data_IF_990173488679
#
_entry.id   IF_990173488679
#
_cell.length_a   1.000
_cell.length_b   1.000
_cell.length_c   1.000
_cell.angle_alpha   90.00
_cell.angle_beta   90.00
_cell.angle_gamma   90.00
#
_symmetry.space_group_name_H-M   'P 1'
#
loop_
_entity.id
_entity.type
_entity.pdbx_description
1 polymer ?
#
# COMPACT_ATOMS: atom_id res chain seq x y z
N UNK A 1 -0.42 -52.19 -56.08
CA UNK A 1 -0.34 -50.89 -55.46
C UNK A 1 -1.68 -50.15 -54.49
N UNK A 2 -1.80 -50.86 -53.77
CA UNK A 2 -3.11 -50.20 -52.72
C UNK A 2 -2.63 -50.01 -51.52
N UNK A 3 -1.61 -50.53 -51.33
CA UNK A 3 -1.01 -50.41 -49.75
C UNK A 3 -0.26 -49.40 -49.77
N UNK A 4 0.49 -48.51 -50.45
CA UNK A 4 1.75 -47.53 -50.29
C UNK A 4 0.78 -46.72 -50.15
N UNK A 5 -0.20 -46.11 -50.48
CA UNK A 5 -1.82 -44.84 -50.53
C UNK A 5 -2.14 -45.29 -48.56
N UNK A 6 -2.39 -46.04 -48.41
CA UNK A 6 -2.87 -46.29 -46.80
C UNK A 6 -1.78 -45.63 -45.85
N UNK A 7 -0.62 -46.31 -45.75
CA UNK A 7 0.38 -45.37 -45.05
C UNK A 7 0.80 -44.25 -45.13
N UNK A 8 0.58 -43.21 -46.08
CA UNK A 8 0.95 -41.81 -46.53
C UNK A 8 -0.31 -41.36 -46.02
N UNK A 9 -0.97 -41.77 -46.11
CA UNK A 9 -2.57 -40.72 -45.54
C UNK A 9 -2.49 -41.19 -43.77
N UNK A 10 -2.06 -42.38 -43.10
CA UNK A 10 -1.77 -43.04 -42.06
C UNK A 10 -1.13 -41.44 -41.01
N UNK A 11 0.26 -41.58 -41.56
CA UNK A 11 1.37 -40.73 -41.19
C UNK A 11 1.30 -39.37 -41.61
N UNK A 12 0.28 -38.93 -41.98
CA UNK A 12 -0.56 -37.24 -42.46
C UNK A 12 -1.22 -36.69 -41.03
N UNK A 13 -2.02 -37.98 -41.15
CA UNK A 13 -3.41 -37.70 -39.94
C UNK A 13 -2.30 -37.73 -38.52
N UNK A 14 -1.16 -38.72 -38.46
CA UNK A 14 -0.43 -38.47 -37.00
C UNK A 14 0.23 -37.67 -37.16
N UNK A 15 0.83 -37.33 -38.26
CA UNK A 15 1.61 -35.69 -37.73
C UNK A 15 0.58 -34.84 -37.74
N UNK A 16 -0.26 -34.38 -37.84
CA UNK A 16 -1.06 -33.23 -37.90
C UNK A 16 -1.83 -33.52 -36.35
N UNK A 17 -2.30 -34.86 -36.07
CA UNK A 17 -2.45 -34.57 -34.19
C UNK A 17 -1.80 -34.78 -33.42
N UNK A 18 -0.31 -34.82 -33.33
CA UNK A 18 1.00 -34.62 -33.07
C UNK A 18 0.98 -32.98 -32.80
N UNK A 19 0.78 -31.89 -34.09
CA UNK A 19 0.80 -30.19 -34.09
C UNK A 19 0.05 -29.83 -33.24
N UNK A 20 -1.51 -30.62 -33.68
CA UNK A 20 -2.55 -30.05 -32.73
C UNK A 20 -2.36 -30.45 -31.14
N UNK A 21 -1.48 -31.50 -30.71
CA UNK A 21 -1.48 -31.40 -28.90
C UNK A 21 -0.37 -30.63 -28.73
N UNK A 22 0.88 -30.42 -29.94
CA UNK A 22 1.74 -29.19 -29.53
C UNK A 22 0.74 -27.73 -28.67
N UNK A 23 0.27 -27.80 -29.68
CA UNK A 23 -0.44 -26.16 -29.76
C UNK A 23 -1.70 -25.76 -28.68
N UNK A 24 -1.95 -27.02 -27.76
CA UNK A 24 -3.00 -27.46 -26.61
C UNK A 24 -2.41 -26.83 -25.58
N UNK A 25 -0.93 -26.63 -25.39
CA UNK A 25 -0.12 -26.36 -24.20
C UNK A 25 0.19 -24.93 -24.20
N UNK A 26 -0.48 -23.76 -24.71
CA UNK A 26 -0.07 -22.59 -24.44
C UNK A 26 -0.81 -22.40 -23.01
N UNK A 27 0.09 -22.24 -22.60
CA UNK A 27 -0.91 -21.04 -21.07
C UNK A 27 -0.77 -19.75 -21.46
N UNK A 28 -1.95 -18.71 -21.18
CA UNK A 28 -2.24 -17.28 -21.67
C UNK A 28 -1.07 -16.90 -20.84
N UNK A 29 -0.22 -16.16 -21.35
CA UNK A 29 0.54 -14.82 -20.60
C UNK A 29 0.06 -14.34 -19.19
N UNK A 30 0.63 -14.38 -17.88
CA UNK A 30 0.64 -13.84 -17.03
C UNK A 30 0.79 -12.19 -16.97
N UNK A 31 -0.21 -11.75 -16.13
CA UNK A 31 -0.04 -10.13 -16.05
C UNK A 31 -0.28 -9.44 -14.94
N UNK A 32 1.32 -8.99 -14.84
CA UNK A 32 1.57 -8.35 -13.60
C UNK A 32 1.00 -7.12 -13.01
N UNK A 33 0.91 -6.57 -11.40
CA UNK A 33 0.60 -5.58 -11.14
C UNK A 33 1.20 -4.81 -10.00
N UNK A 34 1.46 -3.30 -10.38
CA UNK A 34 2.42 -2.82 -9.18
C UNK A 34 1.35 -2.11 -8.35
N UNK A 35 1.62 -2.10 -7.48
CA UNK A 35 0.79 -0.66 -6.01
C UNK A 35 1.41 0.67 -6.26
N UNK A 36 3.11 0.69 -7.06
CA UNK A 36 3.21 1.59 -7.01
C UNK A 36 2.95 2.37 -8.03
N UNK A 37 2.83 4.27 -8.34
CA UNK A 37 1.99 4.74 -9.58
C UNK A 37 3.35 4.60 -10.28
N UNK A 38 2.76 4.01 -11.82
CA UNK A 38 3.58 3.85 -13.02
C UNK A 38 3.38 5.42 -13.49
N UNK A 39 3.11 6.72 -12.91
CA UNK A 39 3.03 7.69 -13.79
C UNK A 39 4.26 8.47 -13.35
N UNK A 40 5.51 8.25 -14.31
CA UNK A 40 6.64 8.82 -14.44
C UNK A 40 6.19 10.76 -14.67
N UNK A 41 4.93 10.73 -15.11
CA UNK A 41 4.75 12.46 -15.31
C UNK A 41 3.93 13.00 -14.73
N UNK A 42 3.81 12.43 -12.86
CA UNK A 42 3.82 13.16 -12.06
C UNK A 42 4.82 14.34 -11.71
N UNK A 43 5.05 15.33 -11.36
CA UNK A 43 6.27 16.06 -11.02
C UNK A 43 7.30 15.24 -9.86
N UNK A 44 8.20 15.06 -10.20
CA UNK A 44 8.86 13.79 -9.10
C UNK A 44 9.18 15.18 -7.89
N UNK A 45 8.46 14.96 -7.65
CA UNK A 45 8.54 16.08 -6.05
C UNK A 45 9.90 15.82 -4.79
N UNK A 46 10.75 16.51 -5.74
CA UNK A 46 12.41 16.22 -5.35
C UNK A 46 11.89 16.63 -3.81
N UNK A 47 12.50 15.38 -2.96
CA UNK A 47 12.69 16.44 -1.73
C UNK A 47 13.93 17.07 -1.31
N UNK A 48 13.29 18.40 -0.68
CA UNK A 48 14.92 19.08 -0.43
C UNK A 48 15.95 18.46 -0.01
N UNK A 49 17.24 19.07 -0.26
CA UNK A 49 18.51 18.25 -0.49
C UNK A 49 18.74 18.23 1.47
N UNK A 50 17.72 18.72 2.28
CA UNK A 50 18.22 18.74 3.33
C UNK A 50 16.55 18.86 3.78
N UNK A 51 16.36 17.83 4.16
CA UNK A 51 14.56 17.79 4.68
C UNK A 51 14.66 18.03 6.68
N UNK A 52 13.72 18.68 7.05
CA UNK A 52 14.17 19.11 8.51
C UNK A 52 13.36 17.58 9.29
N UNK A 53 13.26 16.57 8.52
CA UNK A 53 13.35 15.16 9.31
C UNK A 53 12.95 14.64 8.48
N UNK A 54 13.20 13.37 8.68
CA UNK A 54 13.74 11.93 7.62
C UNK A 54 12.72 10.94 8.08
N UNK A 55 11.89 9.88 7.15
CA UNK A 55 11.10 8.84 7.34
C UNK A 55 11.53 7.34 7.51
N UNK A 56 11.07 6.29 8.14
CA UNK A 56 11.71 5.26 7.86
C UNK A 56 10.17 4.36 7.93
N UNK A 57 10.16 3.59 6.73
CA UNK A 57 9.30 2.26 6.49
C UNK A 57 9.87 1.85 6.69
N UNK A 58 9.71 0.59 7.72
CA UNK A 58 9.91 -0.99 7.65
C UNK A 58 9.45 -1.55 6.84
N UNK A 59 9.79 -3.15 6.75
CA UNK A 59 8.74 -4.00 6.03
C UNK A 59 7.75 -3.77 6.78
N UNK A 60 6.43 -4.23 5.83
CA UNK A 60 4.93 -4.47 6.09
C UNK A 60 4.33 -5.44 6.62
N UNK A 61 3.46 -6.05 7.47
CA UNK A 61 2.76 -7.26 7.85
C UNK A 61 2.00 -7.21 7.24
N UNK A 62 1.47 -8.71 6.00
CA UNK A 62 0.23 -9.02 5.48
C UNK A 62 -0.90 -9.69 5.83
N UNK A 63 -1.50 -10.17 5.99
CA UNK A 63 -2.31 -11.81 6.07
C UNK A 63 -1.54 -12.76 5.08
N UNK A 64 -1.54 -14.12 5.98
CA UNK A 64 -0.41 -15.28 4.98
C UNK A 64 -1.95 -15.54 3.80
N UNK A 65 -2.85 -15.23 4.17
CA UNK A 65 -3.83 -15.45 2.98
C UNK A 65 -3.68 -14.65 1.21
N UNK A 66 -3.03 -13.66 1.17
CA UNK A 66 -2.61 -12.85 0.61
C UNK A 66 -1.47 -12.47 0.15
N UNK A 67 -0.46 -12.95 1.49
CA UNK A 67 0.80 -13.14 1.29
C UNK A 67 1.42 -14.23 0.26
N UNK A 68 1.09 -13.91 -0.78
CA UNK A 68 1.45 -14.40 -2.33
C UNK A 68 1.41 -14.04 -3.71
N UNK A 69 2.33 -14.00 -4.80
CA UNK A 69 2.06 -13.12 -6.13
C UNK A 69 0.75 -13.42 -6.53
N UNK A 70 0.04 -14.48 -6.62
CA UNK A 70 -0.93 -14.09 -7.34
C UNK A 70 -1.82 -13.24 -6.46
N UNK A 71 -2.95 -12.35 -7.58
CA UNK A 71 -4.01 -11.86 -7.08
C UNK A 71 -4.97 -12.81 -6.30
N UNK A 72 -5.36 -12.73 -4.95
CA UNK A 72 -6.45 -13.32 -4.21
C UNK A 72 -7.52 -12.42 -4.48
N UNK A 73 -8.87 -12.98 -5.41
CA UNK A 73 -10.16 -12.19 -4.97
C UNK A 73 -10.87 -12.32 -4.33
N UNK A 74 -12.01 -11.89 -3.75
CA UNK A 74 -13.04 -12.87 -3.36
C UNK A 74 -14.73 -12.38 -4.03
N UNK A 75 -14.50 -13.75 -4.62
CA UNK A 75 -15.82 -14.76 -4.67
C UNK A 75 -17.29 -14.92 -4.24
N UNK A 76 -17.03 -14.58 -2.90
CA UNK A 76 -18.50 -14.43 -1.78
C UNK A 76 -17.35 -14.31 -0.31
N UNK A 77 -18.30 -14.38 0.46
CA UNK A 77 -18.23 -13.90 2.15
C UNK A 77 -17.05 -15.20 2.63
N UNK A 78 -17.02 -16.46 1.94
CA UNK A 78 -16.44 -17.67 2.21
C UNK A 78 -15.49 -18.05 1.48
N UNK A 79 -15.31 -17.90 0.46
CA UNK A 79 -14.74 -17.89 -0.85
C UNK A 79 -13.43 -16.88 -1.69
N UNK A 80 -12.56 -17.38 -1.46
CA UNK A 80 -11.37 -16.59 -2.83
C UNK A 80 -10.67 -17.36 -3.75
N UNK A 81 -11.12 -17.08 -4.99
CA UNK A 81 -10.26 -17.36 -5.96
C UNK A 81 -8.78 -16.98 -6.02
N UNK A 82 -7.55 -17.69 -6.27
CA UNK A 82 -6.23 -17.40 -6.35
C UNK A 82 -6.06 -17.39 -8.13
N UNK A 83 -5.81 -15.71 -8.48
CA UNK A 83 -5.77 -15.98 -10.01
C UNK A 83 -4.32 -16.40 -10.66
N UNK A 84 -4.06 -17.34 -11.11
CA UNK A 84 -2.59 -17.81 -11.74
C UNK A 84 -2.02 -17.10 -12.27
N UNK A 85 -2.81 -15.93 -13.44
CA UNK A 85 -2.20 -15.64 -14.51
C UNK A 85 -2.57 -14.03 -14.21
N UNK A 86 -2.85 -13.46 -12.70
CA UNK A 86 -2.92 -12.26 -12.68
C UNK A 86 -2.30 -11.93 -11.34
N UNK A 87 -0.72 -11.34 -11.23
CA UNK A 87 0.11 -11.26 -10.19
C UNK A 87 0.67 -10.14 -9.98
N UNK A 88 0.68 -9.90 -8.75
CA UNK A 88 1.80 -8.97 -8.27
C UNK A 88 3.04 -8.97 -8.86
N UNK A 89 3.87 -7.74 -9.27
CA UNK A 89 4.77 -7.59 -9.81
C UNK A 89 6.48 -7.89 -8.23
N UNK A 90 5.93 -8.03 -7.43
CA UNK A 90 6.32 -7.85 -5.91
C UNK A 90 5.61 -8.68 -5.09
N UNK A 91 5.99 -9.51 -4.25
CA UNK A 91 5.15 -9.98 -2.74
C UNK A 91 4.43 -8.83 -2.19
N UNK A 92 3.20 -8.86 -1.73
CA UNK A 92 2.47 -7.94 -1.90
C UNK A 92 2.88 -6.52 -0.35
N UNK A 93 3.91 -7.37 0.76
CA UNK A 93 4.34 -6.63 1.47
C UNK A 93 5.38 -5.87 1.11
N UNK A 94 5.72 -6.13 -0.13
CA UNK A 94 7.23 -4.78 -0.66
C UNK A 94 6.21 -3.96 -1.31
N UNK A 95 5.05 -4.62 -2.73
CA UNK A 95 4.22 -3.81 -3.12
C UNK A 95 3.72 -2.50 -2.09
N UNK A 96 2.78 -2.70 -1.21
CA UNK A 96 2.37 -1.64 0.15
C UNK A 96 3.32 -1.15 0.56
N UNK A 97 4.27 -1.59 1.15
CA UNK A 97 5.83 -0.73 1.69
C UNK A 97 6.27 -0.04 0.53
N UNK A 98 6.55 -0.11 -0.93
CA UNK A 98 6.96 0.80 -1.21
C UNK A 98 6.13 1.82 -2.16
N UNK A 99 4.47 1.62 -2.07
CA UNK A 99 4.03 2.79 -2.41
C UNK A 99 3.52 3.94 -0.66
N UNK A 100 3.03 2.82 0.60
CA UNK A 100 3.33 3.48 1.21
C UNK A 100 4.79 4.55 1.79
N UNK A 101 6.13 4.02 1.30
CA UNK A 101 7.05 4.98 1.17
C UNK A 101 7.01 6.22 0.54
N UNK A 102 6.70 5.80 -0.88
CA UNK A 102 6.54 6.95 -2.21
C UNK A 102 5.52 7.91 -1.53
N UNK A 103 4.76 7.63 -1.35
CA UNK A 103 3.21 8.56 -0.87
C UNK A 103 3.76 9.09 0.49
N UNK A 104 3.85 8.63 1.15
CA UNK A 104 4.82 9.51 2.77
C UNK A 104 5.85 10.48 2.13
N UNK A 105 6.97 9.69 1.48
CA UNK A 105 7.68 10.89 0.90
C UNK A 105 7.52 11.84 0.19
N UNK A 106 5.95 11.89 -0.71
CA UNK A 106 5.79 12.63 -1.49
C UNK A 106 5.50 13.81 -0.60
N UNK A 107 4.28 13.58 0.01
CA UNK A 107 3.08 14.20 1.34
C UNK A 107 4.06 14.69 2.24
N UNK A 108 4.86 14.30 2.34
CA UNK A 108 5.93 14.77 3.89
C UNK A 108 7.29 15.43 3.18
N UNK A 109 7.40 15.67 2.08
CA UNK A 109 8.54 16.39 1.38
C UNK A 109 9.79 15.87 2.28
N UNK A 110 10.00 14.48 2.20
CA UNK A 110 11.41 13.73 3.02
C UNK A 110 11.92 12.45 2.31
N UNK A 111 12.76 11.60 2.98
CA UNK A 111 13.18 10.83 2.38
C UNK A 111 13.36 9.39 3.49
N UNK A 112 12.50 8.57 2.61
CA UNK A 112 12.34 7.00 3.75
C UNK A 112 14.09 6.84 3.58
N UNK A 113 14.76 6.49 4.99
CA UNK A 113 16.08 6.00 4.94
C UNK A 113 16.04 4.39 5.62
N UNK A 114 14.79 3.82 5.31
CA UNK A 114 14.67 2.32 5.92
C UNK A 114 16.04 1.48 4.90
N UNK A 115 16.55 0.89 5.86
CA UNK A 115 18.14 0.27 4.90
C UNK A 115 18.88 0.96 4.46
N UNK A 116 18.87 2.56 4.88
CA UNK A 116 20.01 3.33 4.58
C UNK A 116 20.73 4.17 5.83
N UNK A 117 21.80 4.39 5.66
CA UNK A 117 22.70 5.42 6.20
C UNK A 117 22.04 7.02 6.42
N UNK A 118 21.99 7.75 7.60
CA UNK A 118 21.50 8.90 7.50
C UNK A 118 22.39 9.74 8.85
N UNK A 119 22.69 10.97 8.50
CA UNK A 119 23.11 11.77 9.44
C UNK A 119 22.81 12.04 10.48
N UNK A 120 23.83 12.44 11.65
CA UNK A 120 23.66 11.94 13.26
C UNK A 120 22.79 13.15 13.48
N UNK A 121 21.72 13.53 14.35
CA UNK A 121 21.21 14.98 14.70
C UNK A 121 20.06 14.72 13.87
N UNK A 122 19.70 14.39 13.03
CA UNK A 122 18.61 14.81 12.12
C UNK A 122 17.40 13.53 12.52
N UNK A 123 16.25 14.46 12.93
CA UNK A 123 14.86 13.19 13.44
C UNK A 123 14.57 12.67 12.54
N UNK A 124 14.42 11.35 13.17
CA UNK A 124 13.83 10.30 12.25
C UNK A 124 12.56 9.76 12.86
N UNK A 125 11.61 9.37 11.91
CA UNK A 125 10.10 9.14 12.45
C UNK A 125 9.92 7.54 11.61
N UNK A 126 10.00 6.74 12.87
CA UNK A 126 9.20 5.51 12.05
C UNK A 126 8.03 5.14 12.11
N UNK A 127 7.73 4.47 10.75
CA UNK A 127 6.10 4.71 10.47
C UNK A 127 5.89 3.04 10.13
N UNK A 128 5.46 2.04 11.29
CA UNK A 128 5.36 0.90 11.41
C UNK A 128 3.81 0.42 10.63
N UNK A 129 3.75 -0.24 9.61
CA UNK A 129 2.42 -0.77 9.10
C UNK A 129 1.75 -2.52 9.05
N UNK A 130 0.59 -1.96 9.89
CA UNK A 130 0.62 -3.79 9.49
C UNK A 130 -0.87 -4.67 9.14
N UNK A 131 -1.06 -4.50 8.19
CA UNK A 131 -2.29 -5.19 7.22
C UNK A 131 -2.74 -6.24 7.80
N UNK A 132 -4.38 -5.49 8.43
CA UNK A 132 -5.08 -6.95 9.25
C UNK A 132 -6.09 -7.58 8.34
N UNK A 133 -6.42 -6.86 6.88
CA UNK A 133 -7.58 -7.00 5.87
C UNK A 133 -6.92 -6.38 4.67
N UNK A 134 -6.94 -7.36 3.97
CA UNK A 134 -6.43 -6.71 2.27
C UNK A 134 -7.61 -7.54 1.45
N UNK A 135 -8.37 -6.78 1.05
CA UNK A 135 -9.50 -7.57 0.36
C UNK A 135 -9.54 -6.92 -1.43
N UNK A 136 -9.81 -7.79 -1.95
CA UNK A 136 -10.26 -7.42 -3.56
C UNK A 136 -11.11 -8.15 -3.60
N UNK A 137 -12.57 -7.43 -4.01
CA UNK A 137 -13.98 -7.64 -4.64
C UNK A 137 -14.07 -6.92 -6.27
N UNK A 138 -13.64 -7.95 -7.07
CA UNK A 138 -14.13 -7.24 -8.52
C UNK A 138 -15.35 -6.31 -9.18
N UNK A 139 -14.93 -5.21 -9.45
CA UNK A 139 -16.12 -4.99 -10.00
C UNK A 139 -17.20 -4.11 -8.35
N UNK A 140 -16.81 -4.45 -7.06
CA UNK A 140 -17.33 -3.82 -6.10
C UNK A 140 -16.08 -2.88 -5.24
N UNK A 141 -15.23 -3.25 -4.74
CA UNK A 141 -14.66 -2.58 -3.75
C UNK A 141 -13.08 -3.16 -3.45
N UNK A 142 -12.12 -2.51 -3.21
CA UNK A 142 -11.11 -2.90 -2.60
C UNK A 142 -10.94 -2.47 -1.25
N UNK A 143 -10.48 -3.40 -0.42
CA UNK A 143 -10.48 -2.98 0.73
C UNK A 143 -9.53 -3.21 1.81
N UNK A 144 -8.91 -2.28 3.22
CA UNK A 144 -8.00 -2.28 3.21
C UNK A 144 -8.02 -2.12 5.22
N UNK A 145 -7.67 -2.50 5.99
CA UNK A 145 -7.63 -2.84 7.25
C UNK A 145 -6.59 -2.54 8.09
N UNK A 146 -5.89 -1.53 8.47
CA UNK A 146 -4.26 -1.36 9.13
C UNK A 146 -4.49 -1.12 10.33
N UNK A 147 -3.30 -1.20 11.04
CA UNK A 147 -3.09 -1.29 12.27
C UNK A 147 -1.88 -0.46 11.77
N UNK A 148 -1.44 1.12 12.45
CA UNK A 148 -0.29 1.72 11.64
C UNK A 148 0.78 2.10 13.11
N UNK A 149 1.36 2.67 13.38
CA UNK A 149 2.45 3.64 14.51
C UNK A 149 3.32 4.56 13.88
N UNK A 150 3.36 5.63 14.55
CA UNK A 150 4.63 6.53 14.46
C UNK A 150 5.29 6.86 15.39
N UNK A 151 6.51 6.35 15.46
CA UNK A 151 7.58 6.65 16.37
C UNK A 151 8.74 7.35 16.08
N UNK A 152 8.35 8.45 16.80
CA UNK A 152 9.92 9.52 16.93
C UNK A 152 11.02 9.14 17.39
N UNK A 153 12.24 8.70 16.98
CA UNK A 153 13.25 7.74 17.23
C UNK A 153 14.47 8.69 18.10
N UNK A 154 14.34 7.73 18.83
CA UNK A 154 15.77 8.71 19.78
C UNK A 154 14.41 9.66 21.23
N UNK A 155 12.99 9.48 21.14
CA UNK A 155 12.44 9.95 22.05
C UNK A 155 11.19 8.56 22.71
N UNK A 156 10.17 8.73 23.48
CA UNK A 156 9.79 8.28 24.11
C UNK A 156 8.20 8.27 22.98
N UNK A 157 8.00 9.03 22.59
CA UNK A 157 6.59 9.89 21.78
C UNK A 157 6.22 9.06 20.56
N UNK A 158 5.37 8.13 20.72
CA UNK A 158 4.22 7.14 19.78
C UNK A 158 3.21 7.58 19.84
N UNK A 159 2.54 7.19 18.73
CA UNK A 159 1.47 6.97 17.99
C UNK A 159 0.89 6.15 17.49
N UNK A 160 0.01 5.29 18.23
CA UNK A 160 -0.64 4.07 17.39
C UNK A 160 -2.22 4.09 16.93
N UNK A 161 -2.32 4.06 15.61
CA UNK A 161 -3.99 3.93 15.13
C UNK A 161 -4.36 3.02 14.35
N UNK A 162 -5.68 2.88 13.92
CA UNK A 162 -6.45 1.69 13.03
C UNK A 162 -6.98 2.68 12.43
N UNK A 163 -6.75 2.46 10.57
CA UNK A 163 -7.81 2.84 9.95
C UNK A 163 -8.39 1.46 8.77
N UNK A 164 -9.44 1.55 8.64
CA UNK A 164 -10.29 0.88 7.53
C UNK A 164 -10.65 1.75 6.47
N UNK A 165 -10.31 1.26 5.67
CA UNK A 165 -10.37 1.63 4.03
C UNK A 165 -11.46 1.03 2.84
N UNK A 166 -12.54 1.32 2.27
CA UNK A 166 -12.89 0.62 1.24
C UNK A 166 -13.45 1.40 0.16
N UNK A 167 -12.58 1.23 -0.84
CA UNK A 167 -12.68 1.68 -2.22
C UNK A 167 -13.64 1.64 -2.99
N UNK A 168 -14.82 2.25 -3.64
CA UNK A 168 -15.69 1.13 -4.72
C UNK A 168 -14.45 1.67 -6.14
N UNK A 169 -14.94 0.18 -6.91
CA UNK A 169 -14.07 0.05 -7.51
C UNK A 169 -15.05 -0.75 -9.39
N UNK A 170 -14.73 -0.46 -10.44
CA UNK A 170 -15.24 -0.21 -11.25
C UNK A 170 -14.59 -1.91 -11.55
N UNK A 171 -15.15 -2.54 -12.79
CA UNK A 171 -14.90 -3.91 -13.22
C UNK A 171 -13.76 -3.53 -13.54
N UNK A 172 -12.73 -4.68 -13.63
CA UNK A 172 -11.30 -5.24 -14.01
C UNK A 172 -10.60 -4.76 -13.05
N UNK A 173 -9.25 -5.88 -13.32
CA UNK A 173 -8.10 -6.03 -11.95
C UNK A 173 -7.69 -5.01 -11.84
N UNK A 174 -7.27 -4.03 -13.47
CA UNK A 174 -6.45 -2.61 -13.28
C UNK A 174 -7.37 -1.63 -12.38
N UNK A 175 -8.73 -1.54 -12.56
CA UNK A 175 -9.51 -1.17 -11.46
C UNK A 175 -9.68 -0.88 -9.98
N UNK A 176 -9.40 -2.52 -9.68
CA UNK A 176 -9.39 -3.59 -8.48
C UNK A 176 -7.96 -2.83 -7.56
N UNK A 177 -7.02 -2.37 -8.49
CA UNK A 177 -5.77 -2.46 -7.76
C UNK A 177 -5.62 -0.83 -7.93
N UNK A 178 -5.82 0.22 -8.59
CA UNK A 178 -6.37 1.40 -8.58
C UNK A 178 -7.11 1.94 -7.33
N UNK A 179 -8.10 0.60 -6.59
CA UNK A 179 -8.60 0.78 -5.68
C UNK A 179 -7.95 0.69 -4.68
N UNK A 180 -6.75 -0.22 -4.60
CA UNK A 180 -6.02 -0.42 -3.19
C UNK A 180 -5.21 0.26 -3.24
N UNK A 181 -4.52 1.64 -4.09
CA UNK A 181 -3.61 2.20 -4.90
C UNK A 181 -4.15 3.88 -3.30
N UNK A 182 -5.90 3.91 -4.18
CA UNK A 182 -6.35 4.94 -3.26
C UNK A 182 -6.59 4.62 -1.58
N UNK A 183 -6.70 3.57 -1.23
CA UNK A 183 -6.80 3.20 -0.15
C UNK A 183 -5.40 2.93 1.06
N UNK A 184 -4.48 3.10 0.10
CA UNK A 184 -2.94 3.26 0.67
C UNK A 184 -2.55 4.73 0.89
N UNK A 185 -2.96 5.50 -0.29
CA UNK A 185 -2.78 7.10 -0.68
C UNK A 185 -3.93 7.73 1.24
N UNK A 186 -5.02 7.60 1.41
CA UNK A 186 -5.56 7.23 3.11
C UNK A 186 -5.24 7.14 3.80
N UNK A 187 -4.51 5.51 4.38
CA UNK A 187 -3.19 5.18 4.78
C UNK A 187 -2.53 5.93 5.25
N UNK A 188 -1.98 6.30 3.81
CA UNK A 188 -0.60 7.36 3.92
C UNK A 188 -0.54 8.46 4.54
N UNK A 189 -1.95 9.25 4.21
CA UNK A 189 -2.09 10.54 4.59
C UNK A 189 -2.48 10.50 6.21
N UNK A 190 -3.07 9.80 6.56
CA UNK A 190 -3.40 9.79 7.87
C UNK A 190 -2.08 9.54 8.53
N UNK A 191 -0.76 8.41 8.60
CA UNK A 191 0.68 8.39 8.98
C UNK A 191 1.62 9.59 9.03
N UNK A 192 1.02 10.31 7.56
CA UNK A 192 1.80 12.07 7.91
C UNK A 192 0.80 12.80 8.42
N UNK A 193 -0.33 12.78 8.57
CA UNK A 193 -0.72 13.58 9.87
C UNK A 193 -0.27 13.47 11.28
N UNK A 194 0.00 11.99 11.35
CA UNK A 194 1.09 11.97 13.23
C UNK A 194 1.93 12.27 12.69
N UNK A 195 2.86 11.89 11.84
CA UNK A 195 4.13 12.52 11.31
C UNK A 195 4.04 14.11 11.87
N UNK A 196 3.32 14.62 11.44
CA UNK A 196 3.98 16.05 11.50
C UNK A 196 2.87 16.60 12.72
N UNK A 197 1.96 16.02 13.42
CA UNK A 197 1.46 16.27 14.91
C UNK A 197 2.66 15.92 16.07
N UNK A 198 3.22 14.75 15.74
CA UNK A 198 4.87 14.54 16.86
C UNK A 198 5.92 15.21 16.50
N UNK A 199 6.07 15.87 15.00
CA UNK A 199 7.00 16.79 15.19
C UNK A 199 6.69 18.40 15.38
N UNK A 200 5.45 18.76 15.52
CA UNK A 200 5.26 20.04 15.63
C UNK A 200 5.13 19.81 17.43
N UNK A 201 4.97 18.85 18.27
CA UNK A 201 5.34 18.49 19.64
C UNK A 201 6.89 18.94 19.94
N UNK A 202 7.93 18.40 19.47
CA UNK A 202 9.14 18.15 19.30
C UNK A 202 9.73 19.26 19.19
N UNK A 203 9.10 20.63 18.31
CA UNK A 203 9.35 22.13 18.21
C UNK A 203 8.88 22.20 19.33
N UNK A 204 7.90 22.11 20.07
CA UNK A 204 7.27 23.25 21.34
C UNK A 204 8.07 22.81 22.57
N UNK A 205 8.37 21.68 22.89
CA UNK A 205 9.41 21.14 23.96
C UNK A 205 10.42 21.79 23.59
N UNK A 206 11.19 21.85 22.83
CA UNK A 206 12.77 22.52 22.63
C UNK A 206 12.60 24.26 22.45
N UNK A 207 11.55 24.79 22.54
CA UNK A 207 11.61 26.43 22.49
C UNK A 207 10.89 26.64 24.41
N UNK A 208 10.28 25.58 25.01
CA UNK A 208 10.21 25.36 26.32
C UNK A 208 11.54 24.94 27.31
N UNK A 209 12.40 26.54 27.70
CA UNK A 209 13.47 26.65 28.60
C UNK A 209 13.11 25.59 29.77
N UNK A 210 13.69 25.11 30.21
CA UNK A 210 13.21 24.44 31.69
C UNK A 210 13.67 25.48 33.03
N UNK A 211 12.58 26.03 33.27
CA UNK A 211 12.15 26.95 34.58
C UNK A 211 12.56 25.55 35.74
N UNK A 212 13.59 25.81 36.23
CA UNK A 212 14.15 25.21 37.56
C UNK A 212 13.09 25.60 38.65
N UNK A 213 12.54 24.39 39.24
CA UNK A 213 11.66 24.43 40.61
C UNK A 213 11.03 23.47 40.80
N UNK A 214 11.32 22.85 41.44
CA UNK A 214 10.07 21.92 42.43
C UNK A 214 10.81 20.03 42.21
N UNK A 215 11.08 19.54 42.44
CA UNK A 215 11.01 18.01 43.46
C UNK A 215 9.23 17.33 43.51
N UNK A 216 9.38 16.36 42.07
CA UNK A 216 8.14 15.28 42.61
C UNK A 216 8.68 14.71 41.52
N UNK A 217 8.88 13.12 41.80
CA UNK A 217 9.01 12.00 40.94
C UNK A 217 7.52 11.68 40.56
N UNK A 218 6.89 11.92 39.77
CA UNK A 218 6.09 11.48 39.44
C UNK A 218 6.83 10.85 37.43
N UNK A 219 6.80 10.07 37.47
CA UNK A 219 6.67 9.52 36.27
C UNK A 219 5.19 10.12 35.20
N UNK A 220 5.29 11.06 34.58
CA UNK A 220 4.69 11.58 33.69
C UNK A 220 4.35 10.42 32.70
N UNK A 221 3.25 10.31 32.73
CA UNK A 221 2.26 9.03 31.54
C UNK A 221 2.81 10.26 30.13
N UNK A 222 3.38 9.50 29.04
CA UNK A 222 3.78 10.05 28.18
C UNK A 222 2.09 10.29 27.24
N UNK A 223 2.13 11.68 27.04
CA UNK A 223 0.98 12.34 26.30
C UNK A 223 0.25 11.66 25.25
N UNK A 224 -0.76 10.70 25.24
CA UNK A 224 -2.08 10.12 24.64
C UNK A 224 -1.76 11.56 22.99
N UNK A 225 -1.39 10.96 22.03
CA UNK A 225 -1.65 11.75 20.73
C UNK A 225 -2.73 11.51 19.61
N UNK A 226 -4.10 12.11 19.93
CA UNK A 226 -4.96 11.44 19.27
C UNK A 226 -4.88 11.17 17.29
N UNK A 227 -5.60 10.03 17.29
CA UNK A 227 -5.63 9.22 16.33
C UNK A 227 -6.10 10.33 15.26
N UNK A 228 -6.09 10.54 13.77
CA UNK A 228 -6.20 11.35 13.15
C UNK A 228 -7.64 11.20 12.24
N UNK A 229 -9.20 11.65 12.31
CA UNK A 229 -10.08 10.78 11.64
C UNK A 229 -9.97 10.32 10.47
N UNK A 230 -10.74 9.27 10.69
CA UNK A 230 -10.86 8.41 9.24
C UNK A 230 -11.62 9.09 8.78
N UNK A 231 -11.58 8.89 7.22
CA UNK A 231 -12.15 9.47 6.28
C UNK A 231 -13.20 8.95 6.49
N UNK A 232 -14.82 9.76 6.50
CA UNK A 232 -16.04 8.72 6.23
C UNK A 232 -16.11 8.63 5.04
N UNK A 233 -16.81 6.84 5.23
CA UNK A 233 -16.91 6.16 3.52
C UNK A 233 -17.99 6.89 2.96
N UNK A 234 -17.94 7.87 1.56
CA UNK A 234 -19.08 8.23 1.14
C UNK A 234 -19.91 9.59 1.48
N UNK A 235 -18.63 10.51 2.15
CA UNK A 235 -18.98 12.02 1.42
C UNK A 235 -20.00 12.75 0.17
N UNK A 236 -20.94 12.47 0.19
CA UNK A 236 -21.26 13.22 -1.30
C UNK A 236 -20.99 14.68 -1.14
N UNK A 237 -20.21 15.13 -2.11
CA UNK A 237 -20.09 16.41 -2.92
C UNK A 237 -21.75 16.72 -2.50
N UNK A 238 -22.59 17.13 -1.56
CA UNK A 238 -23.77 18.28 -1.85
C UNK A 238 -23.27 19.37 -2.76
N UNK A 239 -23.81 19.64 -3.76
CA UNK A 239 -23.58 20.21 -4.63
C UNK A 239 -24.83 21.51 -3.97
N UNK A 240 -24.43 22.31 -3.64
CA UNK A 240 -25.44 23.72 -3.55
C UNK A 240 -25.82 24.30 -4.79
N UNK A 241 -27.16 23.78 -4.98
CA UNK A 241 -27.94 24.34 -6.09
C UNK A 241 -28.28 25.80 -4.92
N UNK A 242 -27.51 26.59 -5.47
CA UNK A 242 -28.34 28.17 -5.66
C UNK A 242 -29.39 28.15 -6.28
N UNK A 243 -30.25 28.48 -5.36
CA UNK A 243 -31.71 29.07 -5.60
C UNK A 243 -31.48 30.21 -6.08
N UNK A 244 -31.70 30.91 -7.23
CA UNK A 244 -31.75 31.83 -7.81
C UNK A 244 -33.37 32.13 -7.66
N UNK A 245 -33.77 33.42 -7.37
CA UNK A 245 -34.92 33.81 -7.33
C UNK A 245 -35.24 34.88 -8.85
#
# INVERSE_FOLDING_TARGET
>A
MTTTRVNVLASGAAAVFAALALAACSSPPARFYTLSPADAAAPVRTAPANPPFLIEVPSVGVPEQVAKNQLVVQKNAAQVDVLEQERWAAPPADEIRRALSDDLAAQLGTIDVANSAYPAGVPVYRISVNVQRFESWPGKRAAIDAVWSVRALGTQALMTCRTSVAEPVADGYDALVAGHRRALDVIASQAASGVRALAARRGSTAASTPSTTASGKAAAAAPVIPCPANPTPGGDASASVKSGA
#
